data_IF_746493051584
#
_entry.id   IF_746493051584
#
_cell.length_a   1.000
_cell.length_b   1.000
_cell.length_c   1.000
_cell.angle_alpha   90.00
_cell.angle_beta   90.00
_cell.angle_gamma   90.00
#
_symmetry.space_group_name_H-M   'P 1'
#
loop_
_entity.id
_entity.type
_entity.pdbx_description
1 polymer ?
#
# COMPACT_ATOMS: atom_id res chain seq x y z
N UNK A 1 -0.55 9.86 -0.43
CA UNK A 1 0.71 10.26 -0.98
C UNK A 1 0.16 8.96 -2.31
N UNK A 2 0.77 9.49 -3.47
CA UNK A 2 -0.15 8.83 -4.57
C UNK A 2 0.89 7.86 -5.07
N UNK A 3 0.82 6.74 -5.43
CA UNK A 3 2.15 5.72 -6.08
C UNK A 3 2.03 6.24 -7.89
N UNK A 4 2.86 6.43 -8.54
CA UNK A 4 2.41 6.55 -9.98
C UNK A 4 3.55 5.67 -10.16
N UNK A 5 3.75 4.65 -11.43
CA UNK A 5 4.60 4.00 -12.05
C UNK A 5 5.39 5.12 -13.51
N UNK A 6 5.96 5.79 -12.95
CA UNK A 6 7.74 5.91 -14.39
C UNK A 6 8.52 6.27 -13.60
N UNK A 7 9.87 5.78 -13.41
CA UNK A 7 10.95 6.64 -13.18
C UNK A 7 12.24 6.81 -14.36
N UNK A 8 12.75 7.96 -14.64
CA UNK A 8 13.89 8.06 -15.11
C UNK A 8 15.17 8.66 -13.67
N UNK A 9 16.00 7.97 -13.67
CA UNK A 9 17.37 8.19 -12.23
C UNK A 9 17.28 9.05 -11.29
N UNK A 10 18.24 8.96 -10.28
CA UNK A 10 17.88 9.47 -8.87
C UNK A 10 18.91 10.81 -8.81
N UNK A 11 19.75 11.09 -9.63
CA UNK A 11 20.45 11.73 -9.14
C UNK A 11 20.82 13.26 -9.98
N UNK A 12 19.56 13.49 -10.52
CA UNK A 12 19.65 14.85 -11.82
C UNK A 12 18.05 15.42 -11.59
N UNK A 13 18.41 16.76 -11.26
CA UNK A 13 16.84 17.44 -11.36
C UNK A 13 15.98 17.27 -13.02
N UNK A 14 15.42 15.84 -13.11
CA UNK A 14 14.69 15.50 -14.38
C UNK A 14 13.30 16.63 -14.48
N UNK A 15 13.46 17.74 -14.84
CA UNK A 15 12.25 18.59 -14.98
C UNK A 15 10.98 17.86 -15.23
N UNK A 16 10.87 17.19 -16.65
CA UNK A 16 9.67 16.69 -16.69
C UNK A 16 9.00 15.48 -15.41
N UNK A 17 9.62 14.98 -14.69
CA UNK A 17 9.33 14.89 -13.20
C UNK A 17 8.82 15.21 -12.02
N UNK A 18 9.62 16.53 -12.17
CA UNK A 18 9.40 17.32 -11.59
C UNK A 18 7.82 18.04 -11.50
N UNK A 19 8.00 18.16 -12.98
CA UNK A 19 6.79 18.65 -13.18
C UNK A 19 5.49 17.96 -13.24
N UNK A 20 5.64 16.45 -13.81
CA UNK A 20 4.93 15.92 -13.02
C UNK A 20 4.36 15.36 -12.23
N UNK A 21 4.85 15.47 -10.90
CA UNK A 21 4.98 15.54 -9.46
C UNK A 21 4.14 16.85 -9.01
N UNK A 22 4.44 18.08 -9.35
CA UNK A 22 3.55 19.15 -9.41
C UNK A 22 1.85 18.76 -9.36
N UNK A 23 2.19 18.52 -11.09
CA UNK A 23 0.66 18.38 -11.66
C UNK A 23 -0.30 17.36 -11.08
N UNK A 24 0.09 16.40 -10.48
CA UNK A 24 -0.20 15.22 -9.36
C UNK A 24 -0.84 15.73 -8.02
N UNK A 25 0.33 16.48 -7.46
CA UNK A 25 0.00 17.12 -6.25
C UNK A 25 -1.17 18.02 -6.25
N UNK A 26 -1.39 19.04 -7.06
CA UNK A 26 -2.24 20.07 -7.82
C UNK A 26 -3.70 19.36 -7.95
N UNK A 27 -3.91 18.30 -8.71
CA UNK A 27 -4.57 17.46 -8.74
C UNK A 27 -5.43 16.43 -8.35
N UNK A 28 -4.59 15.74 -6.62
CA UNK A 28 -4.95 14.84 -5.87
C UNK A 28 -5.10 15.37 -4.36
N UNK A 29 -5.26 15.02 -3.94
CA UNK A 29 -5.12 15.09 -2.00
C UNK A 29 -4.48 14.94 -1.48
N UNK A 30 -3.09 14.79 -1.99
CA UNK A 30 -1.89 14.09 -1.91
C UNK A 30 -0.29 15.37 -2.05
N UNK A 31 -0.06 15.68 -0.74
CA UNK A 31 1.31 16.63 -0.86
C UNK A 31 2.44 16.09 -1.37
N UNK A 32 2.66 14.81 -1.33
CA UNK A 32 3.88 13.84 -2.06
C UNK A 32 3.61 13.01 -2.65
N UNK A 33 4.03 12.84 -3.71
CA UNK A 33 4.17 11.61 -5.15
C UNK A 33 5.77 10.75 -4.98
N UNK A 34 5.08 9.21 -4.79
CA UNK A 34 6.37 8.36 -5.40
C UNK A 34 6.37 7.62 -6.69
N UNK A 35 7.06 7.70 -7.23
CA UNK A 35 7.76 7.43 -8.64
C UNK A 35 8.07 5.46 -8.49
N UNK A 36 7.59 4.87 -9.00
CA UNK A 36 7.94 3.31 -9.67
C UNK A 36 7.91 3.59 -10.54
N UNK A 37 8.49 1.33 -10.83
CA UNK A 37 7.87 1.36 -12.40
C UNK A 37 6.87 0.46 -12.61
N UNK A 38 6.30 0.16 -12.40
CA UNK A 38 5.75 -0.72 -11.63
C UNK A 38 4.66 -0.52 -10.37
N UNK A 39 3.10 -1.37 -10.96
CA UNK A 39 2.16 -1.30 -10.25
C UNK A 39 2.62 -1.75 -8.45
N UNK A 40 2.94 -2.90 -9.00
CA UNK A 40 3.64 -3.90 -7.89
C UNK A 40 4.56 -3.13 -6.74
N UNK A 41 5.62 -2.29 -7.64
CA UNK A 41 6.03 -1.86 -6.97
C UNK A 41 5.87 -0.53 -6.09
N UNK A 42 4.77 0.35 -6.86
CA UNK A 42 3.85 0.98 -5.82
C UNK A 42 3.39 0.54 -4.32
N UNK A 43 2.73 -0.63 -4.69
CA UNK A 43 1.85 -0.91 -3.57
C UNK A 43 3.16 -2.06 -2.90
N UNK A 44 4.01 -2.15 -3.18
CA UNK A 44 5.55 -2.10 -1.67
C UNK A 44 5.73 -1.26 -1.18
N UNK A 45 5.90 -0.14 -1.92
CA UNK A 45 6.13 1.31 -1.36
C UNK A 45 5.08 1.33 -0.12
N UNK A 46 3.72 1.57 -1.11
CA UNK A 46 2.53 1.73 0.47
C UNK A 46 2.91 0.97 1.73
N UNK A 47 2.92 -0.55 1.61
CA UNK A 47 3.00 -1.54 2.36
C UNK A 47 3.89 -0.61 3.25
N UNK A 48 5.26 -0.31 2.62
CA UNK A 48 6.65 -0.18 3.67
C UNK A 48 6.16 1.39 4.39
N UNK A 49 5.39 2.22 3.24
CA UNK A 49 5.37 3.55 4.48
C UNK A 49 4.03 3.49 5.40
N UNK A 50 2.94 2.62 5.49
CA UNK A 50 1.98 2.51 6.05
C UNK A 50 2.73 2.29 7.45
N UNK A 51 3.21 0.91 7.56
CA UNK A 51 4.19 0.19 8.41
C UNK A 51 5.32 1.46 8.95
N UNK A 52 6.13 1.69 8.16
CA UNK A 52 7.04 3.09 9.05
C UNK A 52 6.23 4.29 9.14
N UNK A 53 5.33 4.56 8.49
CA UNK A 53 4.44 5.56 9.44
C UNK A 53 3.75 5.12 11.08
N UNK A 54 3.55 3.84 11.25
CA UNK A 54 3.22 3.56 12.36
C UNK A 54 4.12 3.71 13.35
N UNK A 55 5.08 3.10 13.32
CA UNK A 55 6.39 2.73 14.08
C UNK A 55 6.88 4.36 14.40
N UNK A 56 6.57 5.26 13.20
CA UNK A 56 6.91 6.68 13.21
C UNK A 56 5.91 7.42 14.47
N UNK A 57 4.79 7.12 14.48
CA UNK A 57 4.24 7.99 15.18
C UNK A 57 3.77 7.46 16.30
N UNK A 58 3.79 5.98 16.74
CA UNK A 58 3.78 5.75 18.03
C UNK A 58 4.87 5.23 18.79
N UNK A 59 6.06 6.06 18.64
CA UNK A 59 6.94 4.97 19.46
C UNK A 59 7.83 4.18 20.87
N UNK A 60 6.54 4.86 21.21
CA UNK A 60 6.47 4.53 23.01
C UNK A 60 5.32 3.02 22.64
N UNK A 61 4.60 2.74 21.41
CA UNK A 61 3.94 1.66 21.65
C UNK A 61 4.10 0.65 21.21
N UNK A 62 4.23 -0.47 22.44
CA UNK A 62 5.12 -2.24 22.30
C UNK A 62 4.01 -3.01 20.80
N UNK A 63 2.73 -2.90 20.47
CA UNK A 63 2.20 -3.01 19.74
C UNK A 63 1.68 -2.22 18.69
N UNK A 64 2.37 -2.35 17.56
CA UNK A 64 1.81 -1.06 16.45
C UNK A 64 1.03 -1.93 15.21
N UNK A 65 -0.39 -1.24 15.19
CA UNK A 65 -0.65 -1.31 13.93
C UNK A 65 0.10 -1.89 12.56
N UNK A 66 -0.09 -3.00 12.12
CA UNK A 66 1.12 -3.96 11.02
C UNK A 66 0.29 -4.83 10.05
N UNK A 67 -1.17 -4.66 10.73
CA UNK A 67 -2.38 -5.83 10.26
C UNK A 67 -2.92 -5.12 8.40
N UNK A 68 -3.48 -5.83 7.66
CA UNK A 68 -3.69 -4.92 6.10
C UNK A 68 -5.07 -5.76 5.83
N UNK A 69 -5.94 -4.55 5.43
CA UNK A 69 -7.38 -5.12 5.27
C UNK A 69 -7.11 -5.13 3.51
N UNK A 70 -7.26 -5.88 2.77
CA UNK A 70 -7.20 -6.39 1.33
C UNK A 70 -9.38 -7.12 1.52
N UNK A 71 -9.79 -6.74 -0.07
CA UNK A 71 -11.00 -7.21 -0.52
C UNK A 71 -10.89 -8.70 -1.70
N UNK A 72 -12.38 -9.46 -1.48
CA UNK A 72 -11.99 -10.81 -2.47
C UNK A 72 -12.00 -9.69 -3.83
N UNK A 73 -11.72 -10.55 -4.69
CA UNK A 73 -11.35 -10.08 -6.19
C UNK A 73 -10.24 -9.14 -6.19
N UNK A 74 -9.88 -8.71 -5.33
CA UNK A 74 -8.79 -7.71 -5.40
C UNK A 74 -7.08 -8.42 -6.23
N UNK A 75 -6.63 -7.54 -6.93
CA UNK A 75 -5.33 -7.92 -7.78
C UNK A 75 -4.13 -6.47 -7.04
N UNK A 76 -2.56 -7.03 -6.39
CA UNK A 76 -1.96 -5.89 -6.25
C UNK A 76 -0.55 -6.80 -6.69
N UNK A 77 -0.61 -7.43 -7.33
CA UNK A 77 0.59 -7.77 -7.88
C UNK A 77 1.45 -9.13 -7.27
N UNK A 78 2.69 -9.29 -7.56
CA UNK A 78 3.54 -10.55 -7.67
C UNK A 78 4.74 -10.81 -6.87
N UNK A 79 5.09 -9.21 -6.40
CA UNK A 79 5.85 -9.09 -5.35
C UNK A 79 5.36 -9.97 -3.60
N UNK A 80 6.34 -10.32 -2.47
CA UNK A 80 6.14 -10.64 -1.79
C UNK A 80 5.13 -10.30 -0.57
N UNK A 81 5.04 -8.39 -0.73
CA UNK A 81 4.12 -7.86 0.16
C UNK A 81 2.47 -7.80 -0.76
N UNK A 82 2.88 -7.42 -1.76
CA UNK A 82 1.82 -7.26 -2.94
C UNK A 82 0.99 -9.09 -3.02
N UNK A 83 1.20 -9.83 -3.47
CA UNK A 83 0.94 -11.11 -3.59
C UNK A 83 0.06 -11.15 -2.28
N UNK A 84 0.94 -11.24 -1.21
CA UNK A 84 -0.10 -11.02 0.04
C UNK A 84 -1.90 -10.31 0.34
N UNK A 85 -1.65 -9.48 -0.49
CA UNK A 85 -2.78 -8.75 -0.43
C UNK A 85 -3.51 -9.03 -2.03
N UNK A 86 -3.13 -9.53 -2.75
CA UNK A 86 -3.30 -10.17 -3.99
C UNK A 86 -4.82 -11.72 -3.17
N UNK A 87 -5.93 -11.51 -3.24
CA UNK A 87 -7.19 -12.09 -2.94
C UNK A 87 -7.29 -13.54 -3.36
N UNK A 88 -6.60 -13.61 -5.16
CA UNK A 88 -6.67 -14.77 -5.37
C UNK A 88 -5.64 -16.22 -5.25
N UNK A 89 -6.29 -17.33 -4.58
CA UNK A 89 -4.93 -17.94 -3.38
C UNK A 89 -4.31 -18.90 -4.72
N UNK A 90 -4.50 -19.03 -5.28
CA UNK A 90 -3.89 -19.50 -6.53
C UNK A 90 -2.39 -18.96 -6.96
N UNK A 91 -2.13 -17.43 -6.60
CA UNK A 91 -1.09 -16.28 -6.73
C UNK A 91 -0.60 -16.62 -5.51
N UNK A 92 -0.96 -16.95 -4.14
CA UNK A 92 -0.49 -16.74 -2.75
C UNK A 92 0.49 -18.36 -2.65
N UNK A 93 -0.59 -19.39 -2.77
CA UNK A 93 -0.49 -20.67 -2.24
C UNK A 93 0.98 -21.07 -2.51
N UNK A 94 1.69 -20.92 -3.68
CA UNK A 94 2.48 -21.23 -3.92
C UNK A 94 3.85 -20.75 -2.96
N UNK A 95 3.84 -19.47 -2.66
CA UNK A 95 4.68 -18.90 -2.35
C UNK A 95 4.48 -18.68 -0.43
N UNK A 96 3.73 -19.19 -0.24
CA UNK A 96 3.18 -19.48 1.19
C UNK A 96 4.80 -19.82 2.62
N UNK A 97 4.82 -19.13 3.04
CA UNK A 97 3.78 -18.53 4.15
C UNK A 97 4.12 -16.92 3.33
N UNK A 98 3.40 -16.08 2.77
CA UNK A 98 3.26 -14.76 2.59
C UNK A 98 3.27 -13.91 3.73
N UNK A 99 3.47 -12.24 3.10
CA UNK A 99 3.67 -11.24 4.48
C UNK A 99 1.96 -11.56 5.47
N UNK A 100 2.57 -11.82 6.56
CA UNK A 100 1.49 -11.83 7.56
C UNK A 100 0.90 -10.80 7.63
N UNK A 101 -0.73 -11.21 8.52
CA UNK A 101 -1.44 -10.00 8.98
C UNK A 101 -2.42 -9.52 7.87
N UNK A 102 -2.81 -10.21 6.93
CA UNK A 102 -3.86 -9.92 5.69
C UNK A 102 -5.03 -10.31 6.03
N UNK A 103 -5.97 -9.73 6.10
CA UNK A 103 -7.38 -9.96 5.85
C UNK A 103 -8.20 -9.54 4.83
N UNK A 104 -9.35 -10.39 4.58
CA UNK A 104 -9.91 -10.51 3.67
C UNK A 104 -11.43 -10.13 3.35
N UNK A 105 -11.91 -8.80 3.10
CA UNK A 105 -13.54 -8.74 3.11
C UNK A 105 -14.12 -8.94 1.60
N UNK A 106 -15.52 -8.52 1.69
CA UNK A 106 -16.28 -8.66 0.61
C UNK A 106 -16.05 -7.43 0.10
N UNK A 107 -15.76 -6.80 -0.95
CA UNK A 107 -15.91 -6.02 -1.48
C UNK A 107 -17.32 -5.06 -1.60
N UNK A 108 -17.43 -3.99 -1.26
CA UNK A 108 -18.65 -3.02 -0.62
C UNK A 108 -19.11 -3.33 0.23
N UNK A 109 -18.82 -4.76 0.95
CA UNK A 109 -19.55 -4.46 2.62
C UNK A 109 -18.64 -3.36 3.76
N UNK A 110 -19.36 -2.45 3.47
CA UNK A 110 -18.60 -1.02 4.41
C UNK A 110 -19.22 -1.72 5.99
N UNK A 111 -20.28 -2.54 6.49
CA UNK A 111 -20.18 -2.66 7.82
C UNK A 111 -19.29 -3.37 8.52
N UNK A 112 -19.20 -5.04 7.88
CA UNK A 112 -17.66 -5.65 7.88
C UNK A 112 -16.25 -4.49 7.97
N UNK A 113 -15.69 -3.76 6.97
CA UNK A 113 -15.19 -3.06 7.14
C UNK A 113 -14.96 -1.80 8.36
N UNK A 114 -15.93 -1.10 8.72
CA UNK A 114 -16.41 -0.28 9.82
C UNK A 114 -16.22 -1.17 10.75
N UNK A 115 -16.38 -2.26 11.29
CA UNK A 115 -16.31 -2.95 12.68
C UNK A 115 -14.68 -3.70 12.82
N UNK A 116 -13.93 -3.88 11.77
CA UNK A 116 -12.56 -4.42 11.84
C UNK A 116 -11.60 -2.85 11.48
N UNK A 117 -11.74 -1.70 11.43
CA UNK A 117 -11.14 0.00 11.35
C UNK A 117 -11.24 -0.03 12.94
N UNK A 118 -12.38 -0.57 13.46
CA UNK A 118 -12.47 0.14 15.25
C UNK A 118 -12.00 -1.01 16.00
N UNK A 119 -11.34 -1.59 15.72
CA UNK A 119 -9.87 -2.66 16.19
C UNK A 119 -8.75 -2.41 15.38
N UNK A 120 -7.77 -1.27 16.30
CA UNK A 120 -6.54 -1.20 15.81
C UNK A 120 -5.65 -1.51 14.81
N UNK A 121 -6.42 -1.16 13.77
CA UNK A 121 -5.94 -2.40 12.41
C UNK A 121 -4.91 -1.11 11.38
N UNK A 122 -4.26 -1.73 11.05
CA UNK A 122 -3.25 -0.29 10.29
C UNK A 122 -4.20 -0.12 8.80
N UNK A 123 -4.34 1.01 8.64
CA UNK A 123 -5.32 1.95 7.91
C UNK A 123 -4.80 1.80 6.52
N UNK A 124 -4.33 0.89 5.90
CA UNK A 124 -3.38 0.70 4.49
C UNK A 124 -4.82 0.31 3.39
N UNK A 125 -5.73 1.06 2.94
CA UNK A 125 -6.27 0.45 1.31
C UNK A 125 -5.63 0.48 0.49
N UNK A 126 -4.95 -0.91 0.25
CA UNK A 126 -5.17 -1.05 -1.55
C UNK A 126 -6.12 -1.31 -2.21
#
# INVERSE_FOLDING_TARGET
>A
MLFIANRTSANHKNWPIVELAKRLVACSFTDRVFFSNSGTEANEAAIKFARKFQRFSHPDEKQLATQFISFTNSYHGRTMGAVALTSKEHYRSPFEPVMPGVTFLEYGNIQAATELIRVEILRLYL
#
